data_IF_091284423101
#
_entry.id   IF_091284423101
#
_cell.length_a   1.000
_cell.length_b   1.000
_cell.length_c   1.000
_cell.angle_alpha   90.00
_cell.angle_beta   90.00
_cell.angle_gamma   90.00
#
_symmetry.space_group_name_H-M   'P 1'
#
loop_
_entity.id
_entity.type
_entity.pdbx_description
1 polymer ?
#
# COMPACT_ATOMS: atom_id res chain seq x y z
N UNK A 1 -10.46 -25.83 -30.11
CA UNK A 1 -9.21 -24.99 -30.61
C UNK A 1 -9.18 -23.97 -29.51
N UNK A 2 -8.30 -24.01 -28.62
CA UNK A 2 -7.51 -22.85 -27.85
C UNK A 2 -6.80 -22.31 -28.19
N UNK A 3 -6.54 -21.54 -28.73
CA UNK A 3 -5.78 -20.39 -28.84
C UNK A 3 -5.05 -20.18 -27.73
N UNK A 4 -3.94 -20.40 -27.62
CA UNK A 4 -3.01 -20.01 -26.04
C UNK A 4 -2.23 -18.62 -26.82
N UNK A 5 -2.66 -18.12 -25.90
CA UNK A 5 -1.81 -16.41 -26.25
C UNK A 5 -0.30 -17.11 -26.18
N UNK A 6 0.76 -16.73 -26.83
CA UNK A 6 2.37 -16.99 -26.58
C UNK A 6 2.67 -16.18 -25.53
N UNK A 7 2.52 -15.18 -25.30
CA UNK A 7 2.80 -13.86 -24.31
C UNK A 7 2.44 -14.52 -23.24
N UNK A 8 1.03 -15.26 -22.70
CA UNK A 8 0.74 -15.37 -21.52
C UNK A 8 1.95 -16.69 -21.39
N UNK A 9 2.05 -17.86 -22.41
CA UNK A 9 2.88 -19.05 -22.16
C UNK A 9 4.00 -18.33 -21.54
N UNK A 10 4.68 -17.73 -21.97
CA UNK A 10 6.01 -17.36 -21.87
C UNK A 10 6.21 -16.43 -20.26
N UNK A 11 5.17 -15.36 -20.38
CA UNK A 11 5.27 -15.18 -19.05
C UNK A 11 4.91 -15.88 -17.42
N UNK A 12 4.20 -17.10 -18.24
CA UNK A 12 3.87 -17.58 -17.14
C UNK A 12 5.11 -19.52 -16.56
N UNK A 13 6.30 -18.88 -18.32
CA UNK A 13 7.31 -19.82 -17.73
C UNK A 13 8.36 -19.40 -17.58
N UNK A 14 8.31 -17.75 -17.63
CA UNK A 14 9.24 -16.67 -16.94
C UNK A 14 9.04 -16.76 -14.88
N UNK A 15 7.75 -16.77 -14.75
CA UNK A 15 7.09 -16.88 -13.90
C UNK A 15 7.75 -17.86 -12.87
N UNK A 16 7.67 -19.25 -13.46
CA UNK A 16 8.19 -20.89 -12.76
C UNK A 16 9.24 -20.70 -12.78
N UNK A 17 10.28 -20.14 -13.80
CA UNK A 17 11.94 -19.97 -14.08
C UNK A 17 12.32 -19.19 -12.68
N UNK A 18 11.58 -18.22 -12.05
CA UNK A 18 11.82 -17.16 -11.20
C UNK A 18 12.08 -17.58 -9.71
N UNK A 19 10.68 -18.80 -9.96
CA UNK A 19 10.27 -19.12 -8.41
C UNK A 19 10.74 -20.50 -7.79
N UNK A 20 11.85 -20.90 -9.26
CA UNK A 20 11.98 -22.89 -8.85
C UNK A 20 13.73 -22.45 -8.78
N UNK A 21 14.37 -21.39 -10.02
CA UNK A 21 15.94 -21.15 -10.04
C UNK A 21 16.19 -19.89 -9.98
N UNK A 22 15.79 -19.02 -8.56
CA UNK A 22 16.08 -17.96 -8.27
C UNK A 22 15.48 -18.03 -6.81
N UNK A 23 16.25 -17.15 -5.51
CA UNK A 23 15.48 -16.89 -4.25
C UNK A 23 14.67 -15.66 -4.83
N UNK A 24 14.11 -15.23 -5.65
CA UNK A 24 13.31 -14.08 -5.81
C UNK A 24 11.64 -13.88 -5.70
N UNK A 25 11.35 -13.60 -5.15
CA UNK A 25 9.66 -13.24 -4.82
C UNK A 25 9.22 -13.12 -6.17
N UNK A 26 7.98 -13.24 -6.36
CA UNK A 26 6.93 -12.96 -7.93
C UNK A 26 5.94 -12.40 -7.47
N UNK A 27 5.35 -11.28 -7.42
CA UNK A 27 4.50 -10.31 -7.43
C UNK A 27 3.77 -10.05 -9.07
N UNK A 28 2.61 -10.55 -9.17
CA UNK A 28 2.02 -10.54 -10.43
C UNK A 28 0.72 -9.77 -10.47
N UNK A 29 0.52 -8.24 -10.88
CA UNK A 29 -0.68 -7.74 -10.81
C UNK A 29 -1.57 -7.85 -11.91
N UNK A 30 -2.89 -8.40 -11.95
CA UNK A 30 -3.48 -8.70 -13.21
C UNK A 30 -4.98 -8.31 -12.88
N UNK A 31 -5.63 -7.99 -14.37
CA UNK A 31 -7.09 -7.56 -14.00
C UNK A 31 -7.75 -8.77 -14.25
N UNK A 32 -7.26 -10.16 -15.01
CA UNK A 32 -7.92 -11.73 -15.10
C UNK A 32 -7.33 -12.83 -14.59
N UNK A 33 -7.88 -13.30 -13.79
CA UNK A 33 -7.21 -14.54 -13.22
C UNK A 33 -6.10 -15.99 -13.92
N UNK A 34 -5.42 -15.21 -14.86
CA UNK A 34 -4.87 -16.14 -15.77
C UNK A 34 -3.88 -16.78 -14.67
N UNK A 35 -2.98 -15.93 -14.26
CA UNK A 35 -2.25 -16.92 -13.18
C UNK A 35 -2.77 -17.21 -11.70
N UNK A 36 -4.18 -17.12 -11.44
CA UNK A 36 -4.10 -17.78 -9.99
C UNK A 36 -4.09 -19.01 -9.44
N UNK A 37 -4.59 -19.86 -10.61
CA UNK A 37 -4.09 -21.45 -10.19
C UNK A 37 -2.95 -21.97 -10.37
N UNK A 38 -1.92 -20.74 -10.93
CA UNK A 38 -0.61 -21.45 -11.23
C UNK A 38 0.05 -20.60 -9.99
N UNK A 39 -0.09 -19.57 -9.45
CA UNK A 39 0.25 -19.02 -8.16
C UNK A 39 -0.42 -20.08 -6.76
N UNK A 40 -1.46 -20.52 -6.84
CA UNK A 40 -2.00 -21.46 -5.84
C UNK A 40 -1.10 -22.91 -6.05
N UNK A 41 -1.20 -23.22 -7.19
CA UNK A 41 -0.48 -24.80 -7.26
C UNK A 41 1.17 -23.90 -6.77
N UNK A 42 2.03 -23.56 -6.88
CA UNK A 42 3.09 -22.89 -6.66
C UNK A 42 3.46 -22.67 -4.81
N UNK A 43 2.26 -22.47 -4.45
CA UNK A 43 2.09 -22.37 -2.79
C UNK A 43 2.09 -20.88 -2.29
N UNK A 44 1.98 -19.83 -3.71
CA UNK A 44 1.36 -18.28 -3.30
C UNK A 44 -0.05 -18.01 -3.11
N UNK A 45 -0.12 -16.88 -2.23
CA UNK A 45 -1.54 -16.30 -2.20
C UNK A 45 -1.73 -15.72 -3.33
N UNK A 46 -3.33 -15.53 -3.73
CA UNK A 46 -4.08 -15.02 -4.56
C UNK A 46 -4.64 -14.06 -3.63
N UNK A 47 -4.50 -12.34 -3.34
CA UNK A 47 -5.59 -11.41 -3.52
C UNK A 47 -6.18 -11.21 -4.11
N UNK A 48 -7.69 -11.10 -3.90
CA UNK A 48 -8.71 -10.26 -4.75
C UNK A 48 -8.91 -9.50 -4.68
N UNK A 49 -8.77 -8.04 -5.17
CA UNK A 49 -9.25 -6.29 -4.44
C UNK A 49 -10.39 -5.83 -5.54
N UNK A 50 -11.40 -6.25 -5.09
CA UNK A 50 -12.72 -5.65 -5.95
C UNK A 50 -13.60 -5.09 -4.99
N UNK A 51 -14.81 -4.22 -5.71
CA UNK A 51 -15.84 -3.70 -5.15
C UNK A 51 -16.54 -4.41 -4.11
N UNK A 52 -16.38 -5.83 -4.29
CA UNK A 52 -17.50 -7.45 -3.48
C UNK A 52 -16.56 -7.62 -2.96
N UNK A 53 -14.81 -7.51 -2.46
CA UNK A 53 -14.29 -8.42 -2.11
C UNK A 53 -13.90 -8.12 -0.65
N UNK A 54 -13.81 -8.85 0.46
CA UNK A 54 -13.69 -9.11 1.83
C UNK A 54 -12.33 -8.85 1.81
N UNK A 55 -11.30 -8.57 0.84
CA UNK A 55 -10.44 -8.41 0.58
C UNK A 55 -9.90 -6.77 0.99
N UNK A 56 -8.57 -6.68 2.34
CA UNK A 56 -8.60 -5.03 2.33
C UNK A 56 -6.73 -5.49 2.59
N UNK A 57 -6.42 -3.86 2.33
CA UNK A 57 -4.85 -3.65 1.79
C UNK A 57 -4.61 -2.31 2.60
N UNK A 58 -4.44 -1.79 3.55
CA UNK A 58 -3.93 -0.72 4.44
C UNK A 58 -2.44 -0.08 3.50
N UNK A 59 -3.13 1.14 2.62
CA UNK A 59 -1.67 2.32 2.10
C UNK A 59 -1.01 3.03 3.05
N UNK A 60 -1.14 2.59 4.27
CA UNK A 60 -0.35 3.31 5.79
C UNK A 60 0.16 1.87 6.41
N UNK A 61 0.58 1.36 6.06
CA UNK A 61 0.80 0.41 6.69
C UNK A 61 2.67 0.00 6.49
N UNK A 62 3.22 0.24 7.55
CA UNK A 62 4.85 0.13 7.43
C UNK A 62 6.12 -0.59 7.90
N UNK A 63 6.92 -1.00 7.17
CA UNK A 63 7.55 -1.42 7.85
C UNK A 63 9.11 -0.91 8.87
N UNK A 64 9.42 -1.17 9.27
CA UNK A 64 10.29 -0.24 10.18
C UNK A 64 11.76 -0.45 9.61
N UNK A 65 11.82 -1.70 8.98
CA UNK A 65 12.84 -2.10 8.71
C UNK A 65 13.30 -1.59 7.16
N UNK A 66 12.19 -1.28 6.70
CA UNK A 66 12.17 -1.04 5.01
C UNK A 66 13.60 0.46 5.01
N UNK A 67 14.37 0.13 4.32
CA UNK A 67 15.17 0.92 4.14
C UNK A 67 16.71 1.28 5.03
N UNK A 68 16.69 0.01 5.90
CA UNK A 68 17.89 -0.40 6.33
C UNK A 68 19.11 -1.19 5.49
N UNK A 69 19.07 -0.44 4.27
CA UNK A 69 20.24 -1.03 3.16
C UNK A 69 21.31 -0.26 3.42
N UNK A 70 22.79 -0.87 3.19
CA UNK A 70 24.08 -0.55 2.92
C UNK A 70 24.32 0.93 2.87
N UNK A 71 23.40 1.76 2.71
CA UNK A 71 23.98 3.04 1.93
C UNK A 71 23.38 3.60 3.24
N UNK A 72 23.06 3.67 4.54
CA UNK A 72 23.23 4.81 5.34
C UNK A 72 21.15 5.41 5.20
N UNK A 73 20.16 4.33 5.69
CA UNK A 73 18.92 4.17 5.38
C UNK A 73 17.84 5.44 5.17
N UNK A 74 17.20 5.44 4.27
CA UNK A 74 16.06 6.48 4.42
C UNK A 74 15.14 6.08 5.80
N UNK A 75 15.17 7.29 6.55
CA UNK A 75 13.74 7.53 7.56
C UNK A 75 12.43 6.71 7.14
N UNK A 76 12.15 5.28 7.44
CA UNK A 76 10.88 4.73 6.87
C UNK A 76 9.43 5.77 6.61
N UNK A 77 9.58 6.84 7.56
CA UNK A 77 8.57 7.80 7.73
C UNK A 77 8.10 8.82 7.05
N UNK A 78 9.93 8.81 6.18
CA UNK A 78 9.98 9.96 5.24
C UNK A 78 10.06 8.91 3.78
N UNK A 79 9.80 7.82 3.67
CA UNK A 79 9.77 6.93 2.48
C UNK A 79 8.22 6.69 2.10
N UNK A 80 7.57 6.54 3.18
CA UNK A 80 5.70 6.25 3.90
C UNK A 80 5.23 7.72 3.47
N UNK A 81 6.42 9.17 3.54
CA UNK A 81 5.78 10.25 3.14
C UNK A 81 5.57 10.34 1.91
N UNK A 82 6.52 10.52 0.97
CA UNK A 82 7.15 9.87 -0.49
C UNK A 82 5.88 9.12 -1.44
N UNK A 83 5.80 8.11 -0.55
CA UNK A 83 4.33 7.54 -1.47
C UNK A 83 3.24 7.74 -1.03
N UNK A 84 2.64 8.45 0.35
CA UNK A 84 1.56 9.20 0.51
C UNK A 84 1.19 10.16 -0.74
N UNK A 85 2.39 11.22 -0.71
CA UNK A 85 2.12 12.14 -1.69
C UNK A 85 1.93 11.39 -2.77
N UNK A 86 2.38 10.40 -3.31
CA UNK A 86 2.13 9.78 -4.72
C UNK A 86 0.56 9.26 -5.04
N UNK A 87 0.57 8.62 -3.69
CA UNK A 87 -0.76 7.97 -3.59
C UNK A 87 -2.30 9.47 -3.55
N UNK A 88 -1.92 10.49 -2.71
CA UNK A 88 -2.62 11.74 -2.75
C UNK A 88 -2.46 11.77 -4.26
N UNK A 89 -1.67 12.46 -5.30
CA UNK A 89 -1.26 12.79 -6.39
C UNK A 89 -2.37 11.75 -7.33
N UNK A 90 -2.17 10.85 -6.89
CA UNK A 90 -3.13 9.75 -8.09
C UNK A 90 -4.24 10.04 -8.05
N UNK A 91 -4.83 9.71 -6.82
CA UNK A 91 -5.87 9.91 -6.46
C UNK A 91 -7.08 11.21 -6.23
N UNK A 92 -6.32 12.49 -6.25
CA UNK A 92 -6.64 13.59 -6.13
C UNK A 92 -5.94 14.89 -6.67
N UNK A 93 -4.83 14.87 -7.25
CA UNK A 93 -3.94 16.11 -8.07
C UNK A 93 -4.71 16.32 -9.32
N UNK A 94 -5.34 15.54 -9.82
CA UNK A 94 -6.02 15.97 -11.22
C UNK A 94 -5.44 16.14 -12.08
N UNK A 95 -5.50 16.89 -12.82
CA UNK A 95 -4.46 17.07 -14.12
C UNK A 95 -3.12 17.72 -14.04
N UNK A 96 -3.53 18.89 -13.23
CA UNK A 96 -1.70 19.46 -12.29
C UNK A 96 -1.06 18.71 -11.52
N UNK A 97 -1.88 17.56 -10.93
CA UNK A 97 -0.76 17.19 -9.19
C UNK A 97 -1.12 18.01 -8.44
N UNK A 98 -0.28 17.93 -7.22
CA UNK A 98 -0.79 18.49 -6.23
C UNK A 98 0.31 19.85 -6.00
N UNK A 99 -0.19 20.60 -5.43
CA UNK A 99 0.52 22.25 -4.93
C UNK A 99 1.76 21.48 -4.31
N UNK A 100 2.64 22.67 -4.02
CA UNK A 100 3.57 22.32 -3.18
C UNK A 100 2.71 22.95 -1.33
N UNK A 101 2.16 23.36 -1.37
CA UNK A 101 1.03 23.23 -0.39
C UNK A 101 0.16 22.10 0.39
N UNK A 102 -0.61 21.37 -0.63
CA UNK A 102 -0.74 20.06 -0.30
C UNK A 102 0.11 19.18 -0.02
N UNK A 103 1.13 19.42 -1.05
CA UNK A 103 2.64 18.13 -0.91
C UNK A 103 2.90 18.31 0.69
N UNK A 104 2.89 19.64 1.25
CA UNK A 104 3.77 19.94 2.74
C UNK A 104 2.64 19.15 3.88
N UNK A 105 1.17 19.78 3.13
CA UNK A 105 0.21 19.19 4.77
C UNK A 105 0.54 18.08 4.63
N UNK A 106 -0.01 17.25 3.34
CA UNK A 106 0.28 15.83 3.74
C UNK A 106 1.34 14.86 4.16
N UNK A 107 2.79 15.45 3.87
CA UNK A 107 4.22 14.95 4.78
C UNK A 107 4.13 15.78 6.16
N UNK A 108 3.61 16.72 6.33
CA UNK A 108 3.89 16.93 7.86
C UNK A 108 2.13 16.14 8.41
N UNK A 109 1.27 15.62 7.87
CA UNK A 109 0.11 15.18 7.69
C UNK A 109 0.50 13.08 8.54
N UNK A 110 1.34 13.05 7.84
CA UNK A 110 2.14 11.84 7.71
C UNK A 110 3.45 11.63 8.78
N UNK A 111 3.73 12.58 8.97
CA UNK A 111 4.97 12.74 10.41
C UNK A 111 3.59 12.18 11.64
N UNK A 112 2.56 12.93 11.28
CA UNK A 112 1.69 13.43 12.84
C UNK A 112 1.02 12.18 13.27
N UNK A 113 0.47 11.50 12.03
CA UNK A 113 0.00 10.34 12.20
C UNK A 113 0.60 8.67 12.44
N UNK A 114 1.97 8.99 12.59
CA UNK A 114 2.87 7.73 12.65
C UNK A 114 3.47 8.07 14.03
N UNK A 115 3.43 8.82 14.19
CA UNK A 115 4.08 9.91 15.95
C UNK A 115 3.63 8.67 16.89
N UNK A 116 2.26 8.44 17.12
CA UNK A 116 1.98 7.48 18.38
C UNK A 116 2.36 5.97 17.92
N UNK A 117 2.22 5.93 16.68
CA UNK A 117 2.62 4.00 16.51
C UNK A 117 4.21 4.02 16.97
N UNK A 118 4.96 4.84 16.33
CA UNK A 118 6.75 5.19 16.73
C UNK A 118 6.91 5.16 17.93
N UNK A 119 6.39 5.88 19.24
CA UNK A 119 6.03 5.82 20.28
C UNK A 119 6.16 4.54 20.87
N UNK A 120 4.93 3.86 20.39
CA UNK A 120 4.48 2.41 20.75
C UNK A 120 5.60 1.77 20.33
N UNK A 121 6.15 1.70 19.03
CA UNK A 121 7.09 0.55 18.78
C UNK A 121 8.72 0.88 19.79
N UNK A 122 8.80 2.08 20.51
CA UNK A 122 10.33 2.45 20.73
C UNK A 122 10.25 1.59 21.98
N UNK A 123 8.69 1.18 22.90
CA UNK A 123 8.47 0.34 23.86
C UNK A 123 8.57 -0.90 23.56
N UNK A 124 8.63 -1.43 22.76
CA UNK A 124 8.49 -2.96 22.56
C UNK A 124 9.66 -3.99 22.41
N UNK A 125 10.05 -5.17 22.39
CA UNK A 125 11.28 -5.27 22.06
C UNK A 125 11.11 -6.02 20.74
N UNK A 126 9.94 -6.69 20.73
CA UNK A 126 9.58 -7.20 19.24
C UNK A 126 9.13 -6.32 17.95
N UNK A 127 10.04 -6.04 16.92
CA UNK A 127 9.77 -5.06 16.09
C UNK A 127 8.96 -5.56 15.18
N UNK A 128 8.39 -6.80 15.22
CA UNK A 128 7.49 -7.16 13.89
C UNK A 128 6.18 -5.90 13.96
N UNK A 129 5.97 -5.86 12.77
CA UNK A 129 4.94 -4.93 12.39
C UNK A 129 3.27 -5.45 12.76
N UNK A 130 3.07 -4.27 13.78
CA UNK A 130 2.05 -4.57 14.51
C UNK A 130 0.40 -3.77 13.74
N UNK A 131 -0.28 -4.52 13.19
CA UNK A 131 -0.74 -4.03 11.79
C UNK A 131 -2.35 -3.29 12.35
N UNK A 132 -2.46 -3.84 13.90
CA UNK A 132 -3.59 -3.39 14.79
C UNK A 132 -2.98 -1.91 15.15
N UNK A 133 -2.17 -0.98 15.39
CA UNK A 133 -1.96 -0.01 15.67
C UNK A 133 -1.06 0.89 14.74
N UNK A 134 -1.17 0.60 13.55
CA UNK A 134 -1.08 1.13 12.04
C UNK A 134 -2.25 2.53 11.87
N UNK A 135 -1.46 3.09 11.85
CA UNK A 135 -3.08 3.83 11.10
C UNK A 135 -3.80 3.61 9.69
N UNK A 136 -4.84 3.97 10.05
CA UNK A 136 -5.58 3.77 8.52
C UNK A 136 -5.80 4.96 7.55
N UNK A 137 -6.14 4.93 6.39
CA UNK A 137 -6.53 5.43 5.59
C UNK A 137 -7.39 6.56 6.17
N UNK A 138 -8.38 6.45 7.18
CA UNK A 138 -9.82 6.89 7.64
C UNK A 138 -8.75 7.96 9.09
N UNK A 139 -7.92 7.30 9.26
CA UNK A 139 -7.08 8.07 10.29
C UNK A 139 -6.68 9.27 9.96
N UNK A 140 -5.95 9.14 8.79
CA UNK A 140 -5.41 10.74 7.73
C UNK A 140 -6.74 10.77 7.21
N UNK A 141 -7.66 10.55 6.90
CA UNK A 141 -8.54 11.42 6.21
C UNK A 141 -8.88 12.63 7.52
N UNK A 142 -9.23 11.69 8.48
CA UNK A 142 -9.58 12.46 9.46
C UNK A 142 -8.38 13.68 10.24
N UNK A 143 -7.16 13.38 10.61
CA UNK A 143 -6.41 14.19 10.48
C UNK A 143 -6.26 15.30 9.56
N UNK A 144 -6.16 15.20 8.52
CA UNK A 144 -6.72 16.03 7.26
C UNK A 144 -7.57 16.92 7.80
N UNK A 145 -8.88 16.70 7.82
CA UNK A 145 -10.03 17.50 8.31
C UNK A 145 -10.14 18.21 9.40
N UNK A 146 -9.18 17.80 10.59
CA UNK A 146 -8.72 18.49 11.77
C UNK A 146 -7.69 19.70 11.57
N UNK A 147 -7.06 20.10 10.59
CA UNK A 147 -6.34 20.92 10.09
C UNK A 147 -6.83 21.98 9.72
N UNK A 148 -6.02 23.37 10.02
CA UNK A 148 -6.97 24.98 9.87
C UNK A 148 -6.70 25.10 8.49
N UNK A 149 -6.40 24.53 7.36
CA UNK A 149 -5.85 25.07 6.37
C UNK A 149 -6.89 24.50 5.26
N UNK A 150 -7.45 25.23 4.48
CA UNK A 150 -8.95 24.89 3.34
C UNK A 150 -8.56 23.71 2.34
N UNK A 151 -6.67 23.75 1.95
CA UNK A 151 -5.79 22.85 1.15
C UNK A 151 -6.44 21.50 1.90
N UNK A 152 -6.26 21.54 3.23
CA UNK A 152 -6.09 20.12 4.01
C UNK A 152 -7.32 19.32 3.60
N UNK A 153 -8.75 20.33 4.09
CA UNK A 153 -10.04 19.99 3.89
C UNK A 153 -10.40 19.31 2.65
N UNK A 154 -10.04 20.34 1.49
CA UNK A 154 -10.10 19.93 0.25
C UNK A 154 -9.47 18.64 -0.30
N UNK A 155 -8.62 18.40 0.16
CA UNK A 155 -7.49 16.76 0.14
C UNK A 155 -8.72 15.84 0.96
N UNK A 156 -9.06 16.20 1.94
CA UNK A 156 -9.71 15.13 2.78
C UNK A 156 -10.95 15.00 1.92
N UNK A 157 -12.01 15.75 1.47
CA UNK A 157 -12.84 15.42 0.91
C UNK A 157 -12.62 15.09 -0.68
N UNK A 158 -11.62 15.01 -1.12
CA UNK A 158 -11.70 14.50 -2.24
C UNK A 158 -11.05 12.89 -2.46
N UNK A 159 -10.48 12.61 -0.71
CA UNK A 159 -10.21 11.32 -0.06
C UNK A 159 -11.37 10.65 0.08
N UNK A 160 -12.76 11.44 0.36
CA UNK A 160 -13.92 10.88 1.15
C UNK A 160 -14.08 9.45 0.42
N UNK A 161 -14.32 9.55 -0.70
CA UNK A 161 -14.98 8.35 -1.78
C UNK A 161 -13.93 6.93 -1.28
N UNK A 162 -12.53 6.65 -0.78
CA UNK A 162 -12.00 5.93 -0.88
C UNK A 162 -11.58 5.82 0.62
N UNK A 163 -12.58 6.48 1.71
CA UNK A 163 -12.52 6.30 2.98
C UNK A 163 -13.33 5.74 3.35
N UNK A 164 -14.91 6.06 3.47
CA UNK A 164 -16.19 6.55 4.00
C UNK A 164 -16.94 6.08 2.64
N UNK A 165 -16.48 5.95 1.37
CA UNK A 165 -17.56 5.98 0.36
C UNK A 165 -17.64 4.76 -0.14
N UNK A 166 -18.05 4.61 -1.78
CA UNK A 166 -17.92 3.33 -2.34
C UNK A 166 -16.43 2.47 -2.74
N UNK A 167 -15.42 3.34 -2.74
CA UNK A 167 -14.08 2.65 -2.84
C UNK A 167 -13.14 2.56 -1.67
N UNK A 168 -13.96 2.16 -0.54
CA UNK A 168 -13.34 2.51 0.83
C UNK A 168 -12.20 0.62 1.58
N UNK A 169 -11.61 -0.15 0.04
CA UNK A 169 -11.38 -1.46 0.28
C UNK A 169 -9.49 -0.74 1.03
N UNK A 170 -8.97 0.38 0.73
CA UNK A 170 -7.86 0.83 1.18
C UNK A 170 -8.34 1.65 2.55
N UNK A 171 -9.39 1.35 3.29
CA UNK A 171 -9.35 2.47 4.30
C UNK A 171 -9.28 1.47 5.47
N UNK A 172 -9.77 0.45 5.57
CA UNK A 172 -9.36 -0.84 6.38
C UNK A 172 -7.96 -1.34 6.60
N UNK A 173 -7.94 -1.86 7.56
CA UNK A 173 -6.75 -2.52 8.11
C UNK A 173 -6.49 -3.91 7.35
N UNK A 174 -4.98 -3.98 6.72
CA UNK A 174 -4.63 -5.20 5.87
C UNK A 174 -5.18 -6.62 6.59
N UNK A 175 -5.97 -7.48 6.04
CA UNK A 175 -6.40 -8.71 6.31
C UNK A 175 -5.73 -9.67 5.26
N UNK A 176 -5.14 -9.42 4.44
CA UNK A 176 -4.31 -10.45 3.83
C UNK A 176 -2.87 -10.32 4.53
N UNK A 177 -1.74 -11.47 3.66
CA UNK A 177 -0.73 -12.10 3.81
C UNK A 177 -0.02 -10.89 2.35
N UNK A 178 0.47 -9.83 2.94
CA UNK A 178 1.22 -8.87 2.00
C UNK A 178 2.92 -9.55 2.15
N UNK A 179 3.31 -9.86 3.01
CA UNK A 179 4.91 -10.59 3.32
C UNK A 179 5.07 -12.18 2.76
N UNK A 180 4.09 -13.00 2.00
CA UNK A 180 4.32 -13.97 1.81
C UNK A 180 5.29 -14.26 1.04
N UNK A 181 6.09 -14.71 1.23
CA UNK A 181 7.38 -15.60 0.63
C UNK A 181 6.52 -17.17 0.19
N UNK A 182 6.31 -17.07 -1.25
CA UNK A 182 5.68 -18.17 -2.31
C UNK A 182 3.99 -18.07 -2.36
#
# INVERSE_FOLDING_TARGET
>A
MIIMDQDLLKRKAEMLNTLYNTDDDVFIFGPEREFAALAMLSGGEVVKISAGSETYVNPLDMDLDYGEGDDGGNDPVTLKSDFIISLCETAVGGRFGLSPNEKSIIDRCVRLIYKPYLEYMATVKDKSIDVDKMPTLIDFYNLLMAQPEPEAQQIALSLEIYCTGSLDRFAHRTNVNTKSKY
#
